data_IF_710699317291
#
_entry.id   IF_710699317291
#
_cell.length_a   1.000
_cell.length_b   1.000
_cell.length_c   1.000
_cell.angle_alpha   90.00
_cell.angle_beta   90.00
_cell.angle_gamma   90.00
#
_symmetry.space_group_name_H-M   'P 1'
#
loop_
_entity.id
_entity.type
_entity.pdbx_description
1 polymer ?
#
# COMPACT_ATOMS: atom_id res chain seq x y z
N UNK A 1 20.17 5.09 -11.12
CA UNK A 1 19.11 4.68 -9.68
C UNK A 1 19.14 5.68 -9.35
N UNK A 2 19.84 6.52 -8.97
CA UNK A 2 19.74 8.18 -8.39
C UNK A 2 18.22 8.73 -8.82
N UNK A 3 18.07 8.80 -10.49
CA UNK A 3 17.15 9.60 -11.15
C UNK A 3 15.32 8.91 -10.68
N UNK A 4 15.46 7.33 -10.76
CA UNK A 4 14.42 6.67 -10.44
C UNK A 4 13.65 6.33 -9.34
N UNK A 5 14.72 6.70 -8.04
CA UNK A 5 14.29 6.88 -6.67
C UNK A 5 14.27 8.05 -6.65
N UNK A 6 14.79 9.55 -7.18
CA UNK A 6 14.31 10.53 -7.26
C UNK A 6 12.79 11.27 -8.27
N UNK A 7 13.33 12.12 -8.64
CA UNK A 7 12.47 12.65 -9.89
C UNK A 7 11.46 11.42 -10.59
N UNK A 8 11.68 10.45 -11.02
CA UNK A 8 11.30 9.62 -11.57
C UNK A 8 10.35 8.72 -10.67
N UNK A 9 10.81 8.58 -9.61
CA UNK A 9 9.87 7.69 -8.58
C UNK A 9 8.13 8.70 -8.35
N UNK A 10 8.68 10.25 -8.22
CA UNK A 10 7.79 11.00 -8.05
C UNK A 10 6.79 10.92 -9.26
N UNK A 11 7.07 11.03 -10.54
CA UNK A 11 6.41 10.96 -11.59
C UNK A 11 5.59 9.56 -11.53
N UNK A 12 6.23 8.58 -11.40
CA UNK A 12 5.52 7.01 -11.45
C UNK A 12 4.41 6.80 -9.94
N UNK A 13 4.42 7.71 -8.96
CA UNK A 13 3.58 7.72 -7.44
C UNK A 13 2.57 8.50 -7.92
N UNK A 14 2.74 9.83 -8.97
CA UNK A 14 1.12 10.50 -9.16
C UNK A 14 0.64 9.70 -10.55
N UNK A 15 1.26 9.03 -10.88
CA UNK A 15 0.62 8.20 -12.31
C UNK A 15 -0.28 7.14 -11.57
N UNK A 16 0.62 6.35 -10.65
CA UNK A 16 -0.19 5.37 -9.95
C UNK A 16 -1.43 5.84 -9.00
N UNK A 17 -1.12 7.38 -8.73
CA UNK A 17 -2.54 8.05 -7.76
C UNK A 17 -3.69 8.23 -9.11
N UNK A 18 -3.43 9.01 -10.00
CA UNK A 18 -4.11 9.28 -11.78
C UNK A 18 -4.68 7.74 -11.55
N UNK A 19 -4.33 6.90 -12.18
CA UNK A 19 -4.83 5.46 -12.39
C UNK A 19 -6.12 4.93 -11.11
N UNK A 20 -5.41 5.14 -9.99
CA UNK A 20 -6.37 4.76 -8.50
C UNK A 20 -7.44 5.68 -9.19
N UNK A 21 -7.38 6.91 -9.10
CA UNK A 21 -8.46 7.73 -9.22
C UNK A 21 -9.38 7.25 -9.84
N UNK A 22 -9.03 6.59 -11.45
CA UNK A 22 -9.46 6.49 -12.31
C UNK A 22 -10.36 4.87 -12.50
N UNK A 23 -9.86 4.54 -11.54
CA UNK A 23 -10.51 3.09 -11.09
C UNK A 23 -11.16 3.02 -9.93
N UNK A 24 -11.41 3.61 -8.63
CA UNK A 24 -11.97 4.32 -8.26
C UNK A 24 -13.91 4.48 -8.38
N UNK A 25 -13.71 5.30 -9.94
CA UNK A 25 -14.83 5.27 -10.39
C UNK A 25 -15.70 4.00 -11.12
N UNK A 26 -14.90 2.83 -10.92
CA UNK A 26 -15.61 1.65 -11.30
C UNK A 26 -15.70 0.64 -10.33
N UNK A 27 -14.77 0.66 -9.68
CA UNK A 27 -14.85 -0.46 -8.25
C UNK A 27 -14.75 0.30 -7.02
N UNK A 28 -15.71 -0.27 -6.05
CA UNK A 28 -15.55 0.45 -4.55
C UNK A 28 -14.17 0.18 -3.94
N UNK A 29 -14.04 1.69 -3.27
CA UNK A 29 -12.64 2.32 -3.20
C UNK A 29 -11.72 1.42 -1.80
N UNK A 30 -12.73 0.22 -1.18
CA UNK A 30 -11.99 -0.75 -0.34
C UNK A 30 -11.47 -1.48 -0.75
N UNK A 31 -12.49 -2.24 -1.56
CA UNK A 31 -11.95 -3.51 -3.07
C UNK A 31 -10.85 -2.84 -3.58
N UNK A 32 -10.78 -1.96 -4.00
CA UNK A 32 -9.95 -1.16 -5.17
C UNK A 32 -8.65 -1.26 -4.69
N UNK A 33 -8.34 -0.60 -3.17
CA UNK A 33 -7.25 -1.16 -2.20
C UNK A 33 -6.90 -2.07 -1.94
N UNK A 34 -7.62 -3.41 -1.22
CA UNK A 34 -7.41 -4.73 -1.48
C UNK A 34 -6.78 -4.80 -1.98
N UNK A 35 -7.41 -4.70 -3.59
CA UNK A 35 -7.16 -5.43 -5.30
C UNK A 35 -5.27 -4.95 -5.37
N UNK A 36 -4.72 -3.68 -5.53
CA UNK A 36 -4.10 -3.14 -5.30
C UNK A 36 -2.90 -2.94 -4.20
N UNK A 37 -3.20 -3.25 -3.36
CA UNK A 37 -2.36 -3.82 -1.82
C UNK A 37 -1.80 -4.95 -2.42
N UNK A 38 -2.34 -6.41 -3.44
CA UNK A 38 -1.93 -7.40 -3.27
C UNK A 38 -0.86 -7.44 -4.58
N UNK A 39 -1.64 -6.44 -5.58
CA UNK A 39 -0.63 -6.26 -6.41
C UNK A 39 1.08 -5.84 -6.09
N UNK A 40 0.08 -4.92 -4.98
CA UNK A 40 1.73 -4.34 -4.54
C UNK A 40 2.60 -5.51 -3.22
N UNK A 41 2.12 -6.18 -3.03
CA UNK A 41 3.07 -7.34 -2.31
C UNK A 41 3.57 -8.27 -3.41
N UNK A 42 2.68 -8.46 -4.69
CA UNK A 42 3.53 -8.89 -5.46
C UNK A 42 4.40 -8.67 -6.42
N UNK A 43 4.43 -6.91 -6.33
CA UNK A 43 5.66 -6.68 -6.91
C UNK A 43 6.70 -6.22 -5.96
N UNK A 44 6.68 -6.76 -4.60
CA UNK A 44 7.63 -6.57 -3.38
C UNK A 44 7.80 -8.21 -3.45
N UNK A 45 7.23 -9.16 -3.77
CA UNK A 45 7.94 -10.95 -3.88
C UNK A 45 9.05 -10.83 -5.04
N UNK A 46 8.26 -10.00 -6.08
CA UNK A 46 9.65 -9.90 -7.70
C UNK A 46 11.07 -9.58 -6.68
N UNK A 47 10.90 -8.15 -5.94
CA UNK A 47 11.98 -7.92 -5.76
C UNK A 47 12.98 -8.73 -4.29
N UNK A 48 12.53 -9.15 -3.66
CA UNK A 48 13.00 -10.56 -2.78
C UNK A 48 13.13 -11.55 -3.32
N UNK A 49 12.21 -12.31 -4.21
CA UNK A 49 12.45 -13.56 -4.75
C UNK A 49 13.57 -13.50 -6.32
N UNK A 50 12.95 -12.82 -6.98
CA UNK A 50 13.08 -12.76 -8.58
C UNK A 50 15.13 -12.43 -8.40
N UNK A 51 15.45 -13.06 -9.51
CA UNK A 51 17.14 -13.19 -10.14
C UNK A 51 17.51 -12.07 -9.73
N UNK A 52 18.73 -12.16 -9.28
CA UNK A 52 19.52 -10.84 -9.24
C UNK A 52 19.56 -10.09 -10.77
N UNK A 53 19.30 -10.03 -11.71
CA UNK A 53 19.51 -8.89 -12.92
C UNK A 53 18.94 -7.86 -12.57
N UNK A 54 19.65 -6.77 -13.45
CA UNK A 54 19.31 -5.28 -13.37
C UNK A 54 17.82 -5.10 -13.73
N UNK A 55 17.26 -6.00 -15.05
CA UNK A 55 15.70 -5.39 -15.64
C UNK A 55 14.98 -5.93 -14.73
N UNK A 56 15.07 -7.34 -13.72
CA UNK A 56 14.24 -7.41 -12.81
C UNK A 56 14.18 -6.17 -11.89
N UNK A 57 15.18 -5.93 -10.94
CA UNK A 57 15.20 -4.84 -10.10
C UNK A 57 14.60 -3.34 -10.60
N UNK A 58 14.61 -3.30 -12.05
CA UNK A 58 14.10 -1.83 -12.73
C UNK A 58 12.63 -2.03 -12.88
N UNK A 59 12.39 -3.23 -13.36
CA UNK A 59 10.75 -3.27 -13.20
C UNK A 59 10.04 -3.69 -12.51
N UNK A 60 10.52 -4.22 -10.97
CA UNK A 60 10.01 -4.37 -9.91
C UNK A 60 9.84 -2.79 -9.31
N UNK A 61 11.15 -2.17 -9.47
CA UNK A 61 11.00 -1.21 -8.33
C UNK A 61 9.51 0.38 -9.22
N UNK A 62 9.68 0.14 -10.98
CA UNK A 62 9.54 1.11 -10.89
C UNK A 62 7.53 0.42 -11.37
N UNK A 63 7.33 -0.92 -11.22
CA UNK A 63 5.80 -1.30 -10.62
C UNK A 63 5.38 -1.05 -9.45
N UNK A 64 6.52 -1.39 -8.17
CA UNK A 64 6.66 -0.74 -6.75
C UNK A 64 6.23 0.80 -6.49
N UNK A 65 6.91 1.87 -7.43
CA UNK A 65 6.53 2.75 -6.85
C UNK A 65 5.46 3.34 -7.72
N UNK A 66 4.55 2.92 -8.76
CA UNK A 66 3.43 3.15 -9.05
C UNK A 66 2.21 2.63 -8.09
N UNK A 67 2.14 1.33 -7.73
CA UNK A 67 1.66 0.77 -7.16
C UNK A 67 1.26 1.53 -5.72
N UNK A 68 2.57 1.61 -5.13
CA UNK A 68 2.53 2.48 -3.87
C UNK A 68 1.82 3.71 -3.69
N UNK A 69 1.87 4.88 -4.78
CA UNK A 69 1.07 5.91 -5.47
C UNK A 69 -0.54 5.43 -5.62
N UNK A 70 -0.52 4.54 -6.15
CA UNK A 70 -2.08 4.11 -6.22
C UNK A 70 -2.66 3.98 -4.87
N UNK A 71 -2.00 3.18 -4.27
CA UNK A 71 -2.33 2.37 -2.95
C UNK A 71 -2.85 4.16 -1.86
N UNK A 72 -1.53 5.13 -1.66
CA UNK A 72 -1.78 6.10 -0.84
C UNK A 72 -3.28 7.23 -1.50
N UNK A 73 -3.62 6.97 -3.25
CA UNK A 73 -4.58 7.66 -3.13
C UNK A 73 -5.53 6.88 -2.68
N UNK A 74 -5.95 5.44 -2.86
CA UNK A 74 -7.12 4.78 -2.77
C UNK A 74 -7.00 4.64 -1.01
N UNK A 75 -6.18 4.93 -0.19
CA UNK A 75 -5.78 4.79 1.13
C UNK A 75 -7.07 6.44 1.66
N UNK A 76 -6.44 7.34 1.07
CA UNK A 76 -7.32 8.80 1.25
C UNK A 76 -8.79 8.18 0.69
N UNK A 77 -9.20 7.96 -0.22
CA UNK A 77 -10.56 7.41 -1.04
C UNK A 77 -11.24 6.86 -0.04
N UNK A 78 -10.71 5.85 0.56
CA UNK A 78 -11.03 4.94 1.86
C UNK A 78 -12.01 5.88 3.09
N UNK A 79 -10.60 6.49 3.69
CA UNK A 79 -11.08 7.14 4.68
C UNK A 79 -11.94 8.43 3.96
N UNK A 80 -12.09 8.87 3.46
CA UNK A 80 -13.12 9.52 3.23
C UNK A 80 -14.46 8.93 2.85
N UNK A 81 -14.43 8.47 2.65
CA UNK A 81 -15.97 7.38 2.14
C UNK A 81 -16.20 6.69 3.49
N UNK A 82 -15.59 6.74 4.23
CA UNK A 82 -15.91 6.54 6.00
C UNK A 82 -16.55 7.63 6.94
N UNK A 83 -15.89 8.60 6.84
CA UNK A 83 -16.01 9.74 7.09
C UNK A 83 -17.32 10.66 6.28
N UNK A 84 -17.61 10.50 5.20
CA UNK A 84 -18.39 10.65 4.71
C UNK A 84 -19.65 10.58 5.60
N UNK A 85 -20.04 9.28 5.91
CA UNK A 85 -21.13 9.17 7.26
C UNK A 85 -21.23 10.02 8.11
N UNK A 86 -19.78 10.44 8.34
CA UNK A 86 -19.88 10.83 9.92
C UNK A 86 -20.25 12.30 10.44
N UNK A 87 -20.95 13.04 9.75
CA UNK A 87 -21.30 14.27 10.00
C UNK A 87 -20.25 15.66 10.44
N UNK A 88 -20.87 16.50 10.99
CA UNK A 88 -19.67 17.57 11.44
C UNK A 88 -18.63 17.59 11.70
N UNK A 89 -17.93 16.79 12.72
CA UNK A 89 -16.67 16.34 12.70
C UNK A 89 -15.64 16.16 11.70
N UNK A 90 -15.82 15.65 10.67
CA UNK A 90 -15.19 15.51 9.53
C UNK A 90 -13.72 15.65 9.09
N UNK A 91 -13.35 17.25 8.94
CA UNK A 91 -11.90 17.53 8.58
C UNK A 91 -11.14 17.05 10.06
N UNK A 92 -11.13 16.98 11.51
CA UNK A 92 -10.70 16.49 12.61
C UNK A 92 -10.28 15.32 12.31
N UNK A 93 -11.29 14.28 12.59
CA UNK A 93 -11.23 12.92 12.02
C UNK A 93 -10.10 12.24 10.56
N UNK A 94 -10.58 13.21 9.74
CA UNK A 94 -9.72 12.99 8.67
C UNK A 94 -7.92 13.64 9.29
N UNK A 95 -7.76 13.86 9.56
CA UNK A 95 -6.32 14.89 10.03
C UNK A 95 -5.87 13.60 10.89
N UNK A 96 -6.37 13.19 11.97
CA UNK A 96 -6.09 11.97 12.89
C UNK A 96 -6.19 11.17 12.23
N UNK A 97 -6.88 10.52 11.33
CA UNK A 97 -6.51 9.11 10.38
C UNK A 97 -5.31 9.30 9.64
N UNK A 98 -5.17 10.13 8.90
CA UNK A 98 -4.50 10.24 8.29
C UNK A 98 -2.88 10.38 8.83
N UNK A 99 -3.05 10.91 9.80
CA UNK A 99 -1.60 10.96 10.97
C UNK A 99 -1.58 10.17 11.36
N UNK A 100 -1.96 9.09 11.63
CA UNK A 100 -1.69 7.24 12.35
C UNK A 100 -1.53 6.86 10.91
N UNK A 101 -2.06 7.31 9.92
CA UNK A 101 -1.20 7.06 8.73
C UNK A 101 -0.07 6.87 8.49
N UNK A 102 0.58 7.51 8.66
CA UNK A 102 1.81 7.71 8.93
C UNK A 102 2.92 7.01 9.69
N UNK A 103 2.37 6.10 11.07
CA UNK A 103 3.01 5.52 12.15
C UNK A 103 3.48 4.19 11.29
N UNK A 104 2.65 3.74 10.10
CA UNK A 104 2.89 2.49 9.69
C UNK A 104 4.64 2.85 8.73
N UNK A 105 4.44 3.60 7.97
CA UNK A 105 5.56 4.34 7.42
C UNK A 105 6.69 4.40 7.85
N UNK A 106 6.72 5.19 9.26
CA UNK A 106 7.87 5.33 9.99
C UNK A 106 8.51 4.23 10.84
N UNK A 107 7.67 3.08 11.03
CA UNK A 107 8.30 1.84 11.51
C UNK A 107 8.34 0.83 10.73
N UNK A 108 8.33 1.00 9.58
CA UNK A 108 8.50 0.20 8.32
C UNK A 108 9.82 0.77 7.38
N UNK A 109 10.24 2.13 7.95
CA UNK A 109 11.38 2.51 7.35
C UNK A 109 12.73 2.20 8.36
N UNK A 110 12.22 2.42 9.54
CA UNK A 110 13.01 1.88 10.92
C UNK A 110 13.33 0.27 10.46
N UNK A 111 12.22 -0.80 10.32
CA UNK A 111 12.60 -2.33 10.09
C UNK A 111 13.10 -2.33 8.70
N UNK A 112 12.90 -1.89 7.54
CA UNK A 112 14.05 -1.79 5.82
C UNK A 112 15.28 -1.54 6.44
N UNK A 113 15.97 -0.21 7.29
CA UNK A 113 16.95 0.24 7.70
C UNK A 113 17.58 -1.16 7.95
N UNK A 114 16.98 -1.60 9.54
CA UNK A 114 17.61 -2.65 9.79
C UNK A 114 18.20 -4.05 9.61
N UNK A 115 17.04 -4.23 8.77
CA UNK A 115 16.80 -5.43 8.08
C UNK A 115 18.12 -4.94 6.93
N UNK A 116 17.74 -3.98 6.05
CA UNK A 116 18.89 -3.98 4.84
C UNK A 116 20.66 -4.21 5.44
N UNK A 117 20.47 -3.09 6.43
CA UNK A 117 22.04 -3.41 7.03
C UNK A 117 22.36 -4.52 7.84
N UNK A 118 21.60 -5.60 8.26
CA UNK A 118 22.07 -6.84 9.12
C UNK A 118 22.38 -8.01 8.03
N UNK A 119 21.17 -7.65 6.93
CA UNK A 119 20.55 -8.93 5.91
C UNK A 119 20.89 -9.19 4.42
N UNK A 120 21.30 -7.54 4.39
CA UNK A 120 21.41 -6.37 2.98
C UNK A 120 19.72 -6.15 2.43
N UNK A 121 20.01 -5.47 1.51
CA UNK A 121 18.70 -4.86 0.73
C UNK A 121 17.57 -5.96 0.33
N UNK A 122 18.04 -6.89 0.09
CA UNK A 122 16.51 -8.25 -0.23
C UNK A 122 16.00 -8.32 1.21
N UNK A 123 16.76 -8.47 2.10
CA UNK A 123 15.75 -8.89 3.63
C UNK A 123 15.08 -7.77 3.68
N UNK A 124 15.14 -6.69 3.60
CA UNK A 124 14.27 -5.12 3.72
C UNK A 124 12.64 -5.66 3.22
N UNK A 125 13.19 -5.99 1.17
CA UNK A 125 11.68 -6.55 0.71
C UNK A 125 11.21 -7.75 0.85
N UNK A 126 11.59 -8.47 1.36
CA UNK A 126 11.14 -9.98 2.48
C UNK A 126 10.63 -9.51 3.36
N UNK A 127 10.93 -8.57 4.38
CA UNK A 127 9.98 -7.75 5.66
C UNK A 127 8.95 -7.37 5.25
N UNK A 128 9.30 -6.47 4.97
CA UNK A 128 8.17 -5.95 3.88
C UNK A 128 6.23 -6.80 2.66
N UNK A 129 7.12 -7.59 2.31
CA UNK A 129 6.25 -8.81 2.01
C UNK A 129 5.37 -9.45 3.09
N UNK A 130 5.95 -9.97 4.06
CA UNK A 130 5.56 -10.34 4.78
C UNK A 130 4.78 -9.51 5.80
N UNK A 131 4.81 -8.23 6.13
CA UNK A 131 4.03 -7.41 7.01
C UNK A 131 2.66 -7.16 6.11
N UNK A 132 3.00 -7.10 5.21
CA UNK A 132 1.77 -6.50 3.79
C UNK A 132 0.94 -7.57 4.00
N UNK A 133 1.67 -8.69 3.27
CA UNK A 133 0.38 -10.22 3.41
C UNK A 133 -0.21 -10.06 4.65
N UNK A 134 0.71 -10.16 6.53
CA UNK A 134 -0.25 -10.42 7.39
C UNK A 134 -1.23 -9.74 7.52
N UNK A 135 -0.79 -7.93 6.93
CA UNK A 135 -2.47 -6.80 6.92
C UNK A 135 -3.21 -7.23 6.34
N UNK A 136 -3.16 -7.61 5.00
CA UNK A 136 -3.84 -8.21 4.15
C UNK A 136 -5.19 -8.82 4.82
N UNK A 137 -4.06 -10.21 5.22
CA UNK A 137 -4.84 -11.63 5.67
C UNK A 137 -5.52 -11.18 7.28
N UNK A 138 -5.30 -10.07 7.70
CA UNK A 138 -5.68 -9.66 8.81
C UNK A 138 -7.31 -9.16 8.97
N UNK A 139 -7.00 -8.02 7.50
CA UNK A 139 -7.98 -7.39 6.36
C UNK A 139 -9.55 -8.24 6.28
N UNK A 140 -8.99 -9.47 5.43
CA UNK A 140 -9.75 -10.38 4.81
C UNK A 140 -10.22 -11.04 5.95
N UNK A 141 -9.57 -11.59 6.97
CA UNK A 141 -10.44 -11.91 8.08
C UNK A 141 -11.41 -11.43 9.02
N UNK A 142 -10.87 -9.89 9.16
CA UNK A 142 -12.06 -8.89 9.06
C UNK A 142 -13.35 -8.90 8.73
N UNK A 143 -13.06 -9.16 7.13
CA UNK A 143 -14.11 -8.30 6.21
C UNK A 143 -15.12 -9.88 6.32
N UNK A 144 -14.44 -11.42 6.38
CA UNK A 144 -15.44 -12.59 6.33
C UNK A 144 -16.11 -12.65 7.81
N UNK A 145 -15.50 -12.44 9.03
CA UNK A 145 -16.14 -12.74 10.18
C UNK A 145 -17.18 -11.53 10.30
N UNK A 146 -16.99 -10.01 9.39
CA UNK A 146 -18.41 -9.40 9.23
C UNK A 146 -19.06 -9.56 8.80
N UNK A 147 -19.20 -10.55 7.77
CA UNK A 147 -20.49 -11.07 6.60
C UNK A 147 -21.23 -11.94 7.21
N UNK A 148 -20.49 -13.13 8.03
CA UNK A 148 -21.09 -13.83 8.74
C UNK A 148 -21.94 -13.76 9.89
N UNK A 149 -21.95 -12.30 10.33
CA UNK A 149 -22.63 -11.67 11.46
C UNK A 149 -23.98 -11.04 10.85
N UNK A 150 -23.98 -10.45 9.82
CA UNK A 150 -25.05 -9.87 9.05
C UNK A 150 -26.08 -10.85 8.33
N UNK A 151 -25.15 -11.84 8.36
CA UNK A 151 -26.49 -13.00 7.30
C UNK A 151 -27.10 -14.11 8.59
N UNK A 152 -26.66 -13.81 9.62
CA UNK A 152 -27.23 -14.58 10.81
C UNK A 152 -28.10 -13.70 11.96
N UNK A 153 -28.75 -12.30 11.37
CA UNK A 153 -29.06 -11.13 12.07
C UNK A 153 -30.67 -11.10 11.14
#
# INVERSE_FOLDING_TARGET
MAWINGFGGALLNIAGALAATLLSVRVSAPVAYLSLGMVNAATLALLWLGPLNPMVYLTGTVLFLFTIGACYALFTAVVLEFLGRSGKSGSARYSIINSLGNVPVAYMAWIDGSCSERWGTRAASGADVLLSTAGALILLAWFLTRRNVQTVA
#
